data_IF_312714978059
#
_entry.id   IF_312714978059
#
_cell.length_a   1.000
_cell.length_b   1.000
_cell.length_c   1.000
_cell.angle_alpha   90.00
_cell.angle_beta   90.00
_cell.angle_gamma   90.00
#
_symmetry.space_group_name_H-M   'P 1'
#
loop_
_entity.id
_entity.type
_entity.pdbx_description
1 polymer ?
#
# COMPACT_ATOMS: atom_id res chain seq x y z
N UNK A 1 21.59 7.23 -32.50
CA UNK A 1 20.10 7.80 -32.52
C UNK A 1 20.35 8.06 -30.69
N UNK A 2 20.12 9.90 -30.77
CA UNK A 2 19.91 10.02 -29.57
C UNK A 2 18.70 9.36 -28.68
N UNK A 3 18.84 9.04 -27.80
CA UNK A 3 17.67 7.99 -26.73
C UNK A 3 16.71 9.49 -26.23
N UNK A 4 15.19 9.91 -26.20
CA UNK A 4 14.89 10.85 -25.76
C UNK A 4 15.02 10.47 -24.25
N UNK A 5 15.41 11.42 -23.17
CA UNK A 5 15.32 10.51 -21.71
C UNK A 5 14.08 10.50 -21.42
N UNK A 6 13.07 11.17 -21.16
CA UNK A 6 11.44 11.25 -20.94
C UNK A 6 11.03 9.80 -21.20
N UNK A 7 11.31 9.76 -22.59
CA UNK A 7 10.42 8.26 -23.18
C UNK A 7 11.23 7.14 -22.74
N UNK A 8 12.60 7.35 -22.40
CA UNK A 8 13.73 6.24 -22.17
C UNK A 8 12.89 5.93 -20.61
N UNK A 9 12.96 7.17 -19.82
CA UNK A 9 12.80 6.48 -17.90
C UNK A 9 11.31 6.30 -17.42
N UNK A 10 10.41 7.01 -18.42
CA UNK A 10 9.30 6.80 -18.63
C UNK A 10 8.89 5.24 -18.65
N UNK A 11 9.29 4.73 -19.96
CA UNK A 11 9.19 3.32 -19.93
C UNK A 11 9.75 2.39 -19.17
N UNK A 12 10.79 2.66 -18.58
CA UNK A 12 11.37 1.93 -17.82
C UNK A 12 10.92 1.89 -16.69
N UNK A 13 10.25 3.38 -15.93
CA UNK A 13 9.73 3.24 -14.72
C UNK A 13 8.37 2.53 -14.98
N UNK A 14 7.10 2.37 -15.69
CA UNK A 14 6.31 1.70 -16.34
C UNK A 14 6.59 0.39 -15.96
N UNK A 15 7.86 -0.41 -16.63
CA UNK A 15 8.19 -1.39 -16.79
C UNK A 15 8.37 -2.24 -14.86
N UNK A 16 8.86 -1.41 -14.37
CA UNK A 16 9.07 -1.68 -13.29
C UNK A 16 7.64 -1.45 -12.27
N UNK A 17 6.48 -0.85 -12.30
CA UNK A 17 5.53 -0.98 -11.80
C UNK A 17 4.56 -2.08 -12.13
N UNK A 18 4.79 -2.49 -13.65
CA UNK A 18 4.25 -3.88 -14.34
C UNK A 18 4.74 -4.89 -13.63
N UNK A 19 5.82 -5.36 -13.29
CA UNK A 19 6.42 -5.94 -12.76
C UNK A 19 6.23 -5.64 -11.16
N UNK A 20 5.81 -4.86 -10.69
CA UNK A 20 5.56 -4.86 -9.55
C UNK A 20 4.19 -5.56 -9.65
N UNK A 21 2.86 -4.95 -9.64
CA UNK A 21 2.25 -5.41 -10.21
C UNK A 21 1.26 -6.93 -10.31
N UNK A 22 2.20 -7.41 -11.70
CA UNK A 22 1.65 -8.76 -12.01
C UNK A 22 2.91 -10.20 -11.88
N UNK A 23 3.94 -9.51 -11.85
CA UNK A 23 5.12 -10.51 -11.47
C UNK A 23 5.01 -11.17 -10.02
N UNK A 24 5.02 -13.12 -10.56
CA UNK A 24 4.47 -13.57 -9.03
C UNK A 24 5.54 -13.57 -8.24
N UNK A 25 6.87 -13.15 -8.37
CA UNK A 25 7.77 -13.61 -7.71
C UNK A 25 8.65 -11.78 -7.38
N UNK A 26 8.14 -12.43 -5.67
CA UNK A 26 8.69 -11.28 -5.02
C UNK A 26 10.42 -10.75 -4.82
N UNK A 27 11.11 -11.67 -5.06
CA UNK A 27 12.90 -11.73 -4.81
C UNK A 27 12.82 -11.20 -6.44
N UNK A 28 12.52 -11.88 -7.50
CA UNK A 28 12.82 -11.07 -8.90
C UNK A 28 12.45 -9.77 -8.90
N UNK A 29 11.50 -9.43 -8.38
CA UNK A 29 10.29 -8.21 -7.89
C UNK A 29 11.56 -7.11 -7.61
N UNK A 30 12.07 -7.30 -6.44
CA UNK A 30 12.99 -6.89 -5.83
C UNK A 30 14.10 -6.42 -6.80
N UNK A 31 14.42 -7.42 -7.08
CA UNK A 31 16.11 -7.28 -7.87
C UNK A 31 15.83 -6.15 -9.22
N UNK A 32 14.74 -6.81 -9.34
CA UNK A 32 14.51 -5.43 -10.84
C UNK A 32 14.43 -4.21 -10.79
N UNK A 33 14.03 -3.63 -9.26
CA UNK A 33 13.78 -2.64 -8.54
C UNK A 33 14.91 -1.76 -8.33
N UNK A 34 16.05 -2.74 -7.61
CA UNK A 34 17.52 -2.53 -7.37
C UNK A 34 18.38 -2.09 -8.80
N UNK A 35 18.24 -2.66 -9.78
CA UNK A 35 19.04 -2.86 -10.87
C UNK A 35 18.20 -1.03 -11.54
N UNK A 36 16.73 -1.10 -11.33
CA UNK A 36 16.38 0.33 -12.06
C UNK A 36 17.34 1.39 -11.56
N UNK A 37 17.32 1.33 -10.17
CA UNK A 37 17.96 2.22 -9.24
C UNK A 37 19.69 2.68 -9.77
N UNK A 38 20.12 1.14 -10.02
CA UNK A 38 21.36 0.73 -10.49
C UNK A 38 21.69 1.45 -11.63
N UNK A 39 20.88 0.80 -12.56
CA UNK A 39 21.14 1.90 -13.90
C UNK A 39 20.66 3.25 -13.69
N UNK A 40 20.12 3.98 -13.19
CA UNK A 40 20.27 5.19 -12.89
C UNK A 40 21.11 5.97 -12.83
N UNK A 41 21.57 5.54 -11.12
CA UNK A 41 22.80 5.94 -10.60
C UNK A 41 24.34 5.85 -12.04
N UNK A 42 24.63 4.56 -12.44
CA UNK A 42 25.51 4.45 -13.73
C UNK A 42 25.19 5.35 -14.70
N UNK A 43 23.83 5.76 -15.31
CA UNK A 43 23.31 6.60 -16.16
C UNK A 43 23.70 7.81 -16.17
N UNK A 44 23.36 8.14 -14.95
CA UNK A 44 23.63 9.88 -14.47
C UNK A 44 24.94 9.99 -13.48
N UNK A 45 25.48 8.93 -13.31
CA UNK A 45 27.06 9.52 -12.67
C UNK A 45 27.25 11.04 -12.73
N UNK A 46 27.88 11.49 -12.16
CA UNK A 46 28.33 13.02 -11.54
C UNK A 46 27.54 13.89 -11.83
N UNK A 47 26.08 13.67 -11.72
CA UNK A 47 24.99 14.50 -12.55
C UNK A 47 23.77 14.45 -11.48
N UNK A 48 24.05 13.28 -10.06
CA UNK A 48 22.90 13.33 -9.01
C UNK A 48 23.35 14.03 -8.12
N UNK A 49 21.93 15.08 -7.85
CA UNK A 49 21.75 16.18 -6.84
C UNK A 49 20.48 15.72 -6.16
N UNK A 50 20.50 15.25 -4.93
CA UNK A 50 19.35 14.87 -4.28
C UNK A 50 18.87 16.01 -3.38
N UNK A 51 17.92 16.27 -2.65
CA UNK A 51 17.10 17.03 -2.24
C UNK A 51 17.52 16.93 -0.40
N UNK A 52 17.92 17.87 0.00
CA UNK A 52 18.21 17.31 2.00
C UNK A 52 16.59 17.04 2.41
N UNK A 53 15.68 17.72 1.71
CA UNK A 53 14.42 17.30 2.32
C UNK A 53 14.04 15.80 1.89
N UNK A 54 14.19 15.31 0.67
CA UNK A 54 14.22 14.04 0.24
C UNK A 54 14.95 12.88 1.18
N UNK A 55 16.06 13.41 1.48
CA UNK A 55 16.84 12.83 1.89
C UNK A 55 16.45 12.17 3.41
N UNK A 56 16.15 12.98 4.55
CA UNK A 56 15.26 13.20 5.58
C UNK A 56 14.12 12.29 5.62
N UNK A 57 13.54 12.21 4.30
CA UNK A 57 12.60 10.92 4.23
C UNK A 57 12.84 9.43 4.29
N UNK A 58 13.61 9.75 3.05
CA UNK A 58 13.86 7.88 2.94
C UNK A 58 14.76 7.48 3.83
N UNK A 59 16.07 8.61 5.19
CA UNK A 59 16.88 8.43 6.18
C UNK A 59 15.78 7.74 7.24
N UNK A 60 14.90 7.77 7.52
CA UNK A 60 13.83 7.45 8.25
C UNK A 60 13.19 5.46 7.97
N UNK A 61 12.90 5.54 6.70
CA UNK A 61 13.10 3.98 6.40
C UNK A 61 13.81 3.12 6.15
N UNK A 62 15.60 3.82 6.06
CA UNK A 62 16.81 3.14 5.87
C UNK A 62 16.94 3.06 7.69
N UNK A 63 16.54 3.82 8.39
CA UNK A 63 16.98 4.20 10.21
C UNK A 63 15.83 2.75 10.66
N UNK A 64 14.19 2.66 9.78
CA UNK A 64 13.76 1.71 10.45
C UNK A 64 14.60 0.47 10.41
N UNK A 65 15.45 0.31 8.52
CA UNK A 65 15.49 -0.87 7.85
C UNK A 65 16.98 -1.02 8.76
N UNK A 66 17.95 -0.39 9.46
CA UNK A 66 18.50 -0.26 10.36
C UNK A 66 18.38 -1.15 11.76
N UNK A 67 17.18 -0.25 12.15
CA UNK A 67 16.98 -1.11 13.72
C UNK A 67 16.71 -2.60 14.10
N UNK A 68 16.46 -3.11 12.81
CA UNK A 68 16.33 -4.49 12.29
C UNK A 68 17.79 -5.25 13.02
N UNK A 69 18.77 -4.89 12.20
CA UNK A 69 19.84 -5.38 12.51
C UNK A 69 19.81 -5.70 14.25
N UNK A 70 19.56 -4.48 15.19
CA UNK A 70 20.39 -4.76 16.46
C UNK A 70 19.39 -5.96 17.37
N UNK A 71 18.29 -6.59 16.68
CA UNK A 71 18.24 -7.54 17.14
C UNK A 71 18.22 -8.76 16.58
N UNK A 72 19.07 -8.89 15.17
CA UNK A 72 19.58 -10.16 14.78
C UNK A 72 20.92 -10.54 15.21
N UNK A 73 21.62 -9.19 15.80
CA UNK A 73 22.73 -9.55 16.32
C UNK A 73 22.50 -10.31 17.66
N UNK A 74 21.65 -9.71 18.23
CA UNK A 74 21.18 -10.29 20.00
C UNK A 74 20.48 -11.49 19.18
N UNK A 75 19.97 -12.20 18.74
CA UNK A 75 19.00 -13.26 18.80
C UNK A 75 19.73 -14.39 17.50
N UNK A 76 20.64 -13.93 16.46
CA UNK A 76 21.19 -14.89 15.80
C UNK A 76 20.61 -15.71 14.76
N UNK A 77 19.36 -15.07 13.57
CA UNK A 77 18.87 -15.76 13.11
C UNK A 77 19.60 -16.28 11.98
N UNK A 78 19.41 -17.50 10.93
CA UNK A 78 19.42 -17.82 9.80
C UNK A 78 19.70 -16.76 8.56
N UNK A 79 20.95 -17.10 7.66
CA UNK A 79 21.24 -15.74 6.96
C UNK A 79 20.17 -15.85 5.33
N UNK A 80 19.26 -16.77 5.32
CA UNK A 80 18.51 -16.94 4.64
C UNK A 80 17.80 -16.21 4.71
N UNK A 81 16.82 -16.34 6.08
CA UNK A 81 15.72 -15.80 6.64
C UNK A 81 16.03 -13.93 6.96
N UNK A 82 17.30 -13.64 7.44
CA UNK A 82 17.95 -12.08 7.71
C UNK A 82 17.80 -11.62 5.59
N UNK A 83 18.30 -12.36 4.98
CA UNK A 83 18.39 -11.48 3.51
C UNK A 83 16.86 -11.27 2.76
N UNK A 84 16.13 -12.80 3.25
CA UNK A 84 14.45 -12.17 2.85
C UNK A 84 14.02 -11.00 3.82
N UNK A 85 14.35 -10.78 4.92
CA UNK A 85 13.96 -9.61 5.44
C UNK A 85 14.80 -8.54 5.05
N UNK A 86 15.62 -7.77 4.99
CA UNK A 86 16.43 -7.20 4.10
C UNK A 86 15.95 -6.77 2.75
N UNK A 87 15.52 -7.55 1.86
CA UNK A 87 15.06 -7.19 0.86
C UNK A 87 13.38 -7.12 1.11
N UNK A 88 12.56 -7.61 2.10
CA UNK A 88 11.06 -6.45 2.73
C UNK A 88 11.34 -4.90 3.19
N UNK A 89 12.45 -4.75 4.01
CA UNK A 89 12.47 -3.42 4.53
C UNK A 89 13.10 -2.60 3.26
N UNK A 90 13.96 -3.27 2.27
CA UNK A 90 14.48 -2.26 1.34
C UNK A 90 13.69 -1.84 0.47
N UNK A 91 12.03 -2.93 0.17
CA UNK A 91 11.44 -2.42 -1.02
C UNK A 91 11.01 -1.05 -1.03
N UNK A 92 10.19 -0.33 0.10
CA UNK A 92 9.99 1.04 0.16
C UNK A 92 11.08 2.09 0.02
N UNK A 93 12.09 1.69 0.46
CA UNK A 93 13.39 2.37 0.20
C UNK A 93 13.78 2.66 -1.45
N UNK A 94 13.34 1.62 -2.29
CA UNK A 94 14.07 1.33 -3.60
C UNK A 94 12.83 1.90 -4.29
N UNK A 95 11.46 2.08 -4.03
CA UNK A 95 10.68 2.27 -4.73
C UNK A 95 10.02 3.57 -4.65
N UNK A 96 11.05 4.17 -3.34
CA UNK A 96 10.46 5.81 -3.78
C UNK A 96 11.65 6.38 -3.97
N UNK A 97 12.88 5.87 -4.13
CA UNK A 97 14.11 5.83 -4.74
C UNK A 97 13.52 6.15 -6.01
N UNK A 98 12.95 5.04 -6.91
CA UNK A 98 12.80 4.77 -8.17
C UNK A 98 11.64 6.53 -8.81
N UNK A 99 10.37 6.24 -7.99
CA UNK A 99 9.67 7.14 -7.72
C UNK A 99 10.10 8.90 -8.11
N UNK A 100 11.35 8.88 -7.39
CA UNK A 100 12.14 10.55 -7.36
C UNK A 100 13.32 10.69 -8.47
N UNK A 101 13.69 9.63 -8.60
CA UNK A 101 15.11 9.56 -9.09
C UNK A 101 14.24 10.27 -10.93
N UNK A 102 13.57 9.22 -11.40
CA UNK A 102 13.55 9.18 -12.57
C UNK A 102 12.25 10.39 -12.83
N UNK A 103 11.33 11.25 -12.30
CA UNK A 103 10.66 12.11 -12.34
C UNK A 103 11.27 13.26 -12.09
N UNK A 104 12.01 13.00 -11.11
CA UNK A 104 13.67 14.13 -11.35
C UNK A 104 14.00 14.37 -12.94
N UNK A 105 14.57 13.64 -13.58
CA UNK A 105 15.38 13.58 -14.43
C UNK A 105 14.37 13.67 -15.60
N UNK A 106 12.51 13.10 -15.55
CA UNK A 106 11.99 13.65 -16.51
C UNK A 106 11.02 15.70 -16.26
N UNK A 107 10.98 15.92 -15.04
CA UNK A 107 10.93 16.75 -14.88
C UNK A 107 9.66 17.63 -15.56
N UNK A 108 9.11 16.70 -15.23
CA UNK A 108 7.49 17.02 -16.24
C UNK A 108 6.14 16.33 -15.82
N UNK A 109 5.70 17.30 -14.56
CA UNK A 109 4.24 16.76 -13.81
C UNK A 109 3.42 16.36 -14.52
N UNK A 110 2.76 16.94 -15.47
CA UNK A 110 1.73 16.22 -16.76
C UNK A 110 2.42 15.09 -16.93
N UNK A 111 3.61 14.56 -17.60
CA UNK A 111 4.15 13.58 -18.20
C UNK A 111 3.94 12.45 -17.07
N UNK A 112 4.06 12.74 -15.68
CA UNK A 112 4.09 12.07 -14.36
C UNK A 112 2.84 11.27 -14.38
N UNK A 113 1.70 12.21 -14.25
CA UNK A 113 0.02 12.22 -14.63
C UNK A 113 -0.12 11.49 -15.58
N UNK A 114 -0.15 11.84 -16.56
CA UNK A 114 0.29 11.20 -17.67
C UNK A 114 0.59 9.68 -17.80
N UNK A 115 1.49 9.32 -17.23
CA UNK A 115 2.35 8.40 -17.07
C UNK A 115 1.27 6.69 -15.95
N UNK A 116 0.95 7.67 -15.10
CA UNK A 116 0.18 7.09 -13.87
C UNK A 116 -1.24 6.49 -14.61
N UNK A 117 -1.73 7.41 -15.47
CA UNK A 117 -2.97 7.43 -16.24
C UNK A 117 -2.77 6.35 -17.36
N UNK A 118 -2.05 6.14 -18.13
CA UNK A 118 -2.06 5.67 -19.33
C UNK A 118 -1.94 3.79 -18.47
N UNK A 119 -0.63 4.02 -17.84
CA UNK A 119 -0.46 2.67 -16.93
C UNK A 119 -1.73 1.91 -16.40
N UNK A 120 -3.03 3.00 -15.65
CA UNK A 120 -4.21 2.52 -15.57
C UNK A 120 -4.75 1.45 -16.27
N UNK A 121 -4.89 2.39 -17.41
CA UNK A 121 -5.67 1.89 -18.47
C UNK A 121 -5.57 0.24 -18.81
N UNK A 122 -3.93 0.73 -18.90
CA UNK A 122 -3.72 -0.82 -19.40
C UNK A 122 -3.42 -1.76 -18.99
N UNK A 123 -4.07 -1.24 -17.62
CA UNK A 123 -3.80 -2.31 -16.06
C UNK A 123 -5.20 -3.06 -15.92
N UNK A 124 -6.03 -2.16 -16.67
CA UNK A 124 -7.46 -2.27 -16.21
C UNK A 124 -7.59 -3.36 -17.45
N UNK A 125 -7.46 -3.23 -18.60
CA UNK A 125 -7.82 -3.68 -19.79
C UNK A 125 -7.07 -5.17 -19.55
N UNK A 126 -5.71 -5.40 -18.81
CA UNK A 126 -5.34 -6.78 -18.46
C UNK A 126 -6.24 -7.58 -17.31
N UNK A 127 -6.80 -6.68 -16.58
CA UNK A 127 -7.76 -6.98 -15.00
C UNK A 127 -9.23 -7.88 -16.27
N UNK A 128 -9.86 -7.24 -16.79
CA UNK A 128 -10.84 -7.44 -17.75
C UNK A 128 -10.78 -8.19 -18.52
N UNK A 129 -9.22 -8.85 -19.19
CA UNK A 129 -8.92 -9.68 -19.69
C UNK A 129 -8.82 -10.98 -18.79
N UNK A 130 -8.46 -11.06 -17.79
CA UNK A 130 -8.09 -12.23 -16.81
C UNK A 130 -9.71 -12.55 -16.50
N UNK A 131 -10.62 -11.29 -16.30
CA UNK A 131 -11.59 -11.83 -16.04
C UNK A 131 -12.77 -12.36 -17.02
N UNK A 132 -12.34 -12.10 -18.08
CA UNK A 132 -12.94 -12.72 -19.28
C UNK A 132 -12.63 -14.04 -19.45
N UNK A 133 -11.34 -14.39 -19.75
CA UNK A 133 -10.78 -15.57 -19.85
C UNK A 133 -10.49 -16.53 -18.42
N UNK A 134 -10.14 -15.96 -17.61
CA UNK A 134 -9.76 -16.81 -16.19
C UNK A 134 -10.84 -17.49 -14.95
N UNK A 135 -11.73 -16.63 -15.00
CA UNK A 135 -12.70 -16.76 -14.16
C UNK A 135 -13.90 -17.40 -14.68
N UNK A 136 -14.09 -18.64 -14.08
CA UNK A 136 -15.08 -19.53 -14.51
C UNK A 136 -16.56 -19.31 -14.31
N UNK A 137 -16.90 -18.77 -13.00
CA UNK A 137 -18.10 -18.33 -12.72
C UNK A 137 -17.87 -16.66 -11.96
N UNK A 138 -18.64 -16.33 -13.06
CA UNK A 138 -18.85 -14.44 -12.54
C UNK A 138 -19.91 -14.42 -11.41
N UNK A 139 -20.46 -15.01 -10.96
CA UNK A 139 -21.95 -14.96 -9.51
C UNK A 139 -20.99 -15.14 -8.70
N UNK A 140 -19.94 -16.05 -8.76
CA UNK A 140 -19.14 -16.05 -7.46
C UNK A 140 -18.28 -14.68 -7.14
N UNK A 141 -17.92 -14.09 -6.07
CA UNK A 141 -16.98 -12.95 -5.56
C UNK A 141 -15.43 -13.84 -5.73
N UNK A 142 -15.81 -15.00 -4.81
CA UNK A 142 -14.22 -15.89 -4.60
C UNK A 142 -13.98 -16.19 -5.84
N UNK A 143 -13.97 -17.00 -6.99
CA UNK A 143 -13.44 -17.05 -8.09
C UNK A 143 -13.31 -15.21 -8.73
N UNK A 144 -13.73 -14.57 -8.82
CA UNK A 144 -13.66 -12.99 -9.61
C UNK A 144 -12.10 -13.15 -8.60
N UNK A 145 -11.82 -12.90 -7.21
CA UNK A 145 -10.76 -12.76 -6.44
C UNK A 145 -9.90 -13.56 -6.29
N UNK A 146 -9.79 -14.77 -6.51
CA UNK A 146 -8.77 -15.75 -6.82
C UNK A 146 -8.19 -15.46 -8.03
N UNK A 147 -8.68 -14.87 -9.05
CA UNK A 147 -7.43 -14.32 -10.00
C UNK A 147 -7.06 -12.75 -9.84
N UNK A 148 -8.10 -12.10 -9.37
CA UNK A 148 -8.33 -10.04 -9.13
C UNK A 148 -7.65 -10.20 -7.70
N UNK A 149 -6.71 -9.82 -7.48
CA UNK A 149 -6.32 -9.02 -6.09
C UNK A 149 -6.59 -7.17 -6.04
N UNK A 150 -6.36 -6.62 -5.53
CA UNK A 150 -6.33 -5.14 -5.51
C UNK A 150 -5.39 -4.56 -6.15
N UNK A 151 -5.72 -3.27 -7.43
CA UNK A 151 -4.47 -2.91 -7.70
C UNK A 151 -4.89 -1.65 -7.79
N UNK A 152 -4.21 -0.46 -6.51
CA UNK A 152 -4.08 0.83 -6.38
C UNK A 152 -3.69 1.61 -7.70
N UNK A 153 -3.17 1.08 -8.68
CA UNK A 153 -2.39 1.67 -9.62
C UNK A 153 -3.93 2.43 -10.56
N UNK A 154 -4.71 1.73 -10.91
CA UNK A 154 -5.76 2.02 -11.48
C UNK A 154 -7.06 3.14 -10.79
N UNK A 155 -7.13 3.10 -9.60
CA UNK A 155 -7.77 3.93 -8.60
C UNK A 155 -6.98 5.02 -8.46
N UNK A 156 -5.54 4.93 -8.46
CA UNK A 156 -4.60 6.35 -8.44
C UNK A 156 -4.75 6.99 -10.17
N UNK A 157 -4.85 6.44 -11.33
CA UNK A 157 -5.20 6.61 -12.30
C UNK A 157 -6.26 6.92 -12.42
N UNK A 158 -7.88 6.65 -11.95
CA UNK A 158 -9.28 7.47 -12.08
C UNK A 158 -9.06 8.49 -11.31
N UNK A 159 -8.87 8.70 -10.12
CA UNK A 159 -8.34 9.77 -9.14
C UNK A 159 -7.71 10.74 -10.45
N UNK A 160 -6.53 11.02 -10.62
CA UNK A 160 -5.80 11.16 -11.49
C UNK A 160 -6.19 12.30 -12.94
N UNK A 161 -7.09 11.50 -13.12
CA UNK A 161 -7.78 11.79 -14.46
C UNK A 161 -8.98 12.28 -14.05
N UNK A 162 -9.97 12.40 -13.34
CA UNK A 162 -10.95 13.05 -12.65
C UNK A 162 -10.74 14.53 -12.08
N UNK A 163 -9.52 14.37 -11.26
CA UNK A 163 -9.26 15.48 -10.30
C UNK A 163 -8.50 15.93 -10.79
N UNK A 164 -7.45 15.51 -11.80
CA UNK A 164 -6.26 16.64 -12.51
C UNK A 164 -7.19 17.87 -12.80
N UNK A 165 -7.87 17.51 -13.99
CA UNK A 165 -8.53 19.27 -14.25
C UNK A 165 -8.70 20.29 -13.43
N UNK A 166 -8.91 19.78 -12.33
CA UNK A 166 -9.52 20.45 -11.32
C UNK A 166 -8.24 21.30 -10.67
N UNK A 167 -7.33 20.51 -10.67
CA UNK A 167 -6.42 21.93 -9.92
C UNK A 167 -5.21 22.67 -10.55
N UNK A 168 -5.06 21.74 -12.02
CA UNK A 168 -4.19 21.80 -12.82
C UNK A 168 -4.82 23.06 -13.90
N UNK A 169 -6.45 23.47 -14.31
CA UNK A 169 -7.01 23.83 -15.76
C UNK A 169 -6.90 23.16 -16.32
N UNK A 170 -6.40 22.33 -16.90
CA UNK A 170 -6.41 21.56 -18.12
C UNK A 170 -6.23 20.07 -17.91
N UNK A 171 -7.50 19.97 -19.18
CA UNK A 171 -7.46 17.76 -18.88
C UNK A 171 -6.34 17.44 -19.47
N UNK A 172 -6.04 16.36 -18.84
CA UNK A 172 -5.08 15.36 -19.35
C UNK A 172 -5.38 14.73 -20.38
N UNK A 173 -6.72 14.37 -20.95
CA UNK A 173 -7.06 13.60 -22.22
C UNK A 173 -8.08 14.99 -22.94
N UNK A 174 -7.42 15.39 -23.63
CA UNK A 174 -7.81 16.68 -24.28
C UNK A 174 -9.71 16.16 -25.10
N UNK A 175 -9.37 15.33 -25.74
CA UNK A 175 -11.04 14.73 -25.67
C UNK A 175 -11.83 13.96 -24.82
N UNK A 176 -13.18 14.96 -24.59
CA UNK A 176 -14.29 14.58 -23.55
C UNK A 176 -14.46 13.35 -23.32
N UNK A 177 -14.76 12.82 -25.16
CA UNK A 177 -15.14 11.18 -25.12
C UNK A 177 -14.40 10.13 -24.27
N UNK A 178 -12.94 10.08 -24.93
CA UNK A 178 -12.01 9.41 -24.66
C UNK A 178 -11.79 9.61 -23.04
N UNK A 179 -11.47 10.72 -22.57
CA UNK A 179 -11.48 10.83 -20.83
C UNK A 179 -12.58 9.93 -20.19
N UNK A 180 -14.03 10.36 -20.69
CA UNK A 180 -15.24 9.66 -19.82
C UNK A 180 -14.84 8.32 -20.59
N UNK A 181 -15.11 7.63 -21.29
CA UNK A 181 -14.68 6.61 -21.71
C UNK A 181 -13.41 5.55 -20.68
N UNK A 182 -12.18 6.42 -21.07
CA UNK A 182 -11.03 5.84 -19.57
C UNK A 182 -11.67 5.86 -18.54
N UNK A 183 -12.60 6.71 -17.52
CA UNK A 183 -12.94 6.73 -16.09
C UNK A 183 -14.04 6.38 -15.66
N UNK A 184 -15.06 5.53 -17.07
CA UNK A 184 -15.89 4.95 -16.91
C UNK A 184 -15.01 3.38 -16.99
N UNK A 185 -14.44 3.06 -17.51
CA UNK A 185 -13.47 2.02 -17.72
C UNK A 185 -12.49 1.60 -16.22
N UNK A 186 -11.78 2.30 -16.01
CA UNK A 186 -11.29 2.48 -14.61
C UNK A 186 -11.72 2.31 -13.71
N UNK A 187 -13.34 3.16 -13.48
CA UNK A 187 -14.11 2.58 -12.29
C UNK A 187 -14.83 1.38 -12.22
N UNK A 188 -15.38 0.97 -13.49
CA UNK A 188 -16.05 -0.45 -13.46
C UNK A 188 -14.07 -1.84 -12.99
N UNK A 189 -13.86 -1.43 -13.98
CA UNK A 189 -12.48 -2.21 -13.22
C UNK A 189 -12.12 -2.31 -11.96
N UNK A 190 -11.89 -0.81 -11.26
CA UNK A 190 -11.70 -0.27 -9.54
C UNK A 190 -13.26 -1.31 -9.01
N UNK A 191 -14.13 -1.71 -9.52
CA UNK A 191 -15.42 -2.08 -8.58
C UNK A 191 -14.98 -3.68 -8.72
N UNK A 192 -15.42 -4.31 -9.76
CA UNK A 192 -14.40 -5.72 -10.03
C UNK A 192 -14.00 -6.37 -8.99
N UNK A 193 -12.48 -5.51 -8.47
CA UNK A 193 -11.89 -6.08 -7.90
C UNK A 193 -12.47 -6.51 -6.32
N UNK A 194 -13.63 -6.15 -6.49
CA UNK A 194 -14.36 -6.43 -4.83
C UNK A 194 -13.47 -5.89 -3.84
N UNK A 195 -12.72 -4.84 -3.17
CA UNK A 195 -11.72 -5.06 -2.55
C UNK A 195 -11.84 -3.67 -1.25
N UNK A 196 -12.27 -4.11 -0.37
CA UNK A 196 -12.18 -3.29 0.71
C UNK A 196 -11.40 -2.36 1.12
N UNK A 197 -9.97 -2.98 0.86
CA UNK A 197 -8.82 -1.90 1.02
C UNK A 197 -9.28 -0.78 0.15
N UNK A 198 -9.42 -1.14 -1.26
CA UNK A 198 -9.44 0.05 -2.17
C UNK A 198 -10.83 1.07 -2.01
N UNK A 199 -11.47 0.16 -1.48
CA UNK A 199 -13.07 0.85 -1.04
C UNK A 199 -12.06 2.04 -0.20
N UNK A 200 -11.73 1.65 1.03
CA UNK A 200 -11.21 2.82 2.06
C UNK A 200 -10.06 3.58 1.60
N UNK A 201 -9.07 3.35 0.51
CA UNK A 201 -8.15 4.26 0.13
C UNK A 201 -8.66 5.45 -0.84
N UNK A 202 -10.36 4.72 -1.22
CA UNK A 202 -10.83 5.56 -2.63
C UNK A 202 -11.39 6.70 -1.49
N UNK A 203 -11.90 6.38 -0.42
CA UNK A 203 -12.58 7.39 0.45
C UNK A 203 -12.10 8.48 0.80
N UNK A 204 -10.51 7.61 0.99
CA UNK A 204 -9.48 8.92 1.73
C UNK A 204 -9.03 9.71 0.61
N UNK A 205 -9.06 9.10 -0.36
CA UNK A 205 -8.71 10.05 -1.37
C UNK A 205 -9.61 11.22 -2.01
N UNK A 206 -10.89 10.54 -2.05
CA UNK A 206 -12.10 11.63 -1.90
C UNK A 206 -12.19 12.75 -0.91
N UNK A 207 -12.13 12.32 0.32
CA UNK A 207 -11.92 13.55 1.39
C UNK A 207 -11.02 14.34 1.69
N UNK A 208 -9.82 13.91 1.02
CA UNK A 208 -8.09 14.57 0.78
C UNK A 208 -8.65 15.58 -0.21
N UNK A 209 -9.37 14.91 -1.21
CA UNK A 209 -9.66 16.01 -2.25
C UNK A 209 -10.61 17.34 -1.65
N UNK A 210 -11.11 17.08 -1.24
CA UNK A 210 -12.42 18.11 -0.48
C UNK A 210 -11.69 18.61 0.78
N UNK A 211 -10.67 18.37 0.82
CA UNK A 211 -10.22 18.66 2.21
C UNK A 211 -10.71 18.12 3.66
N UNK A 212 -11.97 17.39 3.79
CA UNK A 212 -12.50 16.47 5.05
C UNK A 212 -11.22 16.05 5.52
N UNK A 213 -10.52 15.50 5.21
CA UNK A 213 -9.28 15.08 6.00
C UNK A 213 -8.05 15.90 6.83
N UNK A 214 -8.32 17.58 6.53
CA UNK A 214 -7.87 18.43 7.27
C UNK A 214 -8.50 18.12 8.95
N UNK A 215 -7.50 18.35 9.91
CA UNK A 215 -8.24 18.55 11.56
C UNK A 215 -8.53 19.65 11.42
N UNK A 216 -9.98 20.42 11.50
CA UNK A 216 -10.21 21.50 11.86
C UNK A 216 -11.88 21.26 12.45
N UNK A 217 -12.35 22.27 13.83
CA UNK A 217 -13.28 21.60 14.19
C UNK A 217 -14.70 21.30 13.59
N UNK A 218 -14.90 21.98 12.13
CA UNK A 218 -15.88 21.06 11.63
C UNK A 218 -15.36 19.71 10.81
N UNK A 219 -14.87 19.52 10.50
CA UNK A 219 -14.34 18.17 10.18
C UNK A 219 -14.08 17.48 11.22
N UNK A 220 -13.71 17.83 12.65
CA UNK A 220 -14.06 16.85 13.81
C UNK A 220 -15.71 16.77 14.19
N UNK A 221 -16.24 17.97 13.99
CA UNK A 221 -17.79 17.48 14.21
C UNK A 221 -18.42 16.35 13.00
N UNK A 222 -18.19 16.49 12.19
CA UNK A 222 -18.15 15.91 11.01
C UNK A 222 -17.85 14.15 11.36
N UNK A 223 -16.73 13.83 11.65
CA UNK A 223 -16.11 12.59 12.25
C UNK A 223 -16.56 12.13 13.41
N UNK A 224 -17.34 12.98 14.41
CA UNK A 224 -17.87 12.54 15.72
C UNK A 224 -19.53 12.20 15.24
N UNK A 225 -20.36 12.30 13.94
CA UNK A 225 -21.00 11.84 13.61
C UNK A 225 -21.04 10.88 12.83
N UNK A 226 -20.10 10.71 11.99
CA UNK A 226 -19.75 9.55 11.51
C UNK A 226 -19.64 8.14 11.87
N UNK A 227 -18.65 8.15 12.91
CA UNK A 227 -18.67 7.36 14.26
C UNK A 227 -19.80 7.22 15.37
N UNK A 228 -20.82 7.93 15.63
CA UNK A 228 -21.93 7.99 15.99
C UNK A 228 -22.64 6.85 15.12
N UNK A 229 -22.75 7.37 13.84
CA UNK A 229 -23.60 6.35 12.65
C UNK A 229 -23.31 5.32 12.78
N UNK A 230 -21.88 5.18 12.73
CA UNK A 230 -21.24 3.72 12.86
C UNK A 230 -21.64 2.73 13.66
N UNK A 231 -21.33 2.98 14.92
CA UNK A 231 -21.37 3.22 16.12
C UNK A 231 -22.75 2.52 16.20
N UNK A 232 -23.95 3.03 15.61
CA UNK A 232 -25.50 2.87 15.81
C UNK A 232 -25.67 1.64 14.67
N UNK A 233 -24.37 1.63 13.80
CA UNK A 233 -24.99 0.58 12.48
C UNK A 233 -24.18 -0.96 13.18
N UNK A 234 -23.29 -0.97 14.16
CA UNK A 234 -22.43 -1.80 14.26
C UNK A 234 -23.53 -2.27 15.47
N UNK A 235 -24.44 -1.37 16.28
CA UNK A 235 -25.07 -2.16 17.55
C UNK A 235 -25.92 -2.42 16.90
N UNK A 236 -26.67 -2.61 15.68
CA UNK A 236 -27.77 -2.89 14.97
C UNK A 236 -27.10 -4.29 14.20
N UNK A 237 -25.76 -4.63 13.73
CA UNK A 237 -25.34 -5.87 13.19
C UNK A 237 -25.67 -6.48 14.21
N UNK A 238 -24.76 -6.57 15.46
CA UNK A 238 -24.51 -7.37 16.93
C UNK A 238 -26.04 -7.63 16.68
N UNK A 239 -26.91 -7.29 16.84
CA UNK A 239 -27.91 -7.70 17.26
C UNK A 239 -29.16 -8.30 16.70
N UNK A 240 -28.70 -8.24 15.06
CA UNK A 240 -29.68 -8.68 14.28
C UNK A 240 -28.71 -10.10 14.09
N UNK A 241 -29.70 -11.28 13.66
CA UNK A 241 -29.38 -12.72 13.47
C UNK A 241 -28.46 -12.84 11.76
N UNK A 242 -27.44 -12.39 11.47
CA UNK A 242 -26.62 -12.15 10.49
C UNK A 242 -25.95 -13.77 10.66
N UNK A 243 -25.87 -14.94 9.56
CA UNK A 243 -25.22 -16.02 9.82
C UNK A 243 -24.54 -16.04 8.57
N UNK A 244 -23.35 -16.23 8.71
CA UNK A 244 -22.19 -17.16 7.66
C UNK A 244 -23.11 -17.45 6.30
N UNK A 245 -23.67 -18.14 6.72
CA UNK A 245 -24.39 -19.59 5.24
C UNK A 245 -25.48 -18.40 4.42
N UNK A 246 -25.53 -17.41 4.43
CA UNK A 246 -26.72 -16.41 3.82
C UNK A 246 -25.96 -15.68 2.74
N UNK A 247 -26.68 -15.49 1.42
CA UNK A 247 -26.74 -15.12 0.26
C UNK A 247 -26.09 -14.32 0.20
N UNK A 248 -25.85 -13.53 -0.90
CA UNK A 248 -25.94 -12.02 -1.28
C UNK A 248 -25.68 -10.67 -0.41
N UNK A 249 -26.68 -10.09 -0.24
CA UNK A 249 -26.08 -8.56 0.37
C UNK A 249 -26.18 -9.16 2.32
N UNK A 250 -26.82 -10.27 2.38
CA UNK A 250 -26.53 -10.47 4.46
C UNK A 250 -25.12 -11.27 3.88
N UNK A 251 -24.61 -11.73 3.52
CA UNK A 251 -23.46 -12.21 3.45
C UNK A 251 -22.13 -11.12 3.45
N UNK A 252 -22.40 -10.00 2.65
CA UNK A 252 -21.64 -8.67 3.01
C UNK A 252 -21.73 -8.28 3.95
N UNK A 253 -22.87 -8.11 4.89
CA UNK A 253 -23.29 -7.46 6.29
C UNK A 253 -22.44 -8.35 7.21
N UNK A 254 -22.44 -9.38 7.03
CA UNK A 254 -21.99 -10.55 7.45
C UNK A 254 -20.35 -10.50 7.18
N UNK A 255 -19.70 -9.97 6.68
CA UNK A 255 -18.06 -9.71 6.26
C UNK A 255 -17.48 -8.13 7.04
N UNK A 256 -18.61 -7.20 6.95
CA UNK A 256 -18.55 -6.71 7.80
C UNK A 256 -18.89 -5.99 9.36
N UNK A 257 -19.82 -7.20 9.82
CA UNK A 257 -19.53 -7.35 11.17
C UNK A 257 -18.71 -7.99 11.62
N UNK A 258 -18.22 -9.03 11.60
CA UNK A 258 -17.02 -9.48 11.73
C UNK A 258 -15.77 -8.73 11.25
N UNK A 259 -15.77 -7.96 10.67
CA UNK A 259 -14.35 -6.96 10.22
C UNK A 259 -13.36 -6.52 11.01
N UNK A 260 -13.85 -6.06 12.36
CA UNK A 260 -12.77 -6.05 13.89
C UNK A 260 -12.89 -7.06 14.29
N UNK A 261 -13.31 -7.81 14.31
CA UNK A 261 -13.32 -9.36 15.34
C UNK A 261 -12.02 -9.97 14.60
N UNK A 262 -12.46 -10.04 12.78
CA UNK A 262 -10.87 -10.72 12.25
C UNK A 262 -9.76 -9.81 12.68
N UNK A 263 -9.25 -8.67 13.74
CA UNK A 263 -8.36 -7.96 13.23
C UNK A 263 -7.89 -8.02 14.81
N UNK A 264 -9.38 -7.85 15.74
CA UNK A 264 -8.46 -8.07 17.16
C UNK A 264 -8.95 -8.95 18.02
N UNK A 265 -9.85 -10.08 17.37
CA UNK A 265 -10.21 -11.26 18.33
C UNK A 265 -9.28 -11.91 18.77
N UNK A 266 -9.09 -11.91 20.29
CA UNK A 266 -8.02 -12.33 21.28
C UNK A 266 -8.72 -14.22 21.17
N UNK A 267 -9.83 -14.81 21.66
CA UNK A 267 -9.56 -16.08 21.54
C UNK A 267 -10.30 -16.46 20.18
N UNK A 268 -9.46 -17.24 19.72
CA UNK A 268 -9.42 -17.87 18.39
C UNK A 268 -9.01 -19.83 19.05
N UNK A 269 -10.35 -20.06 18.12
CA UNK A 269 -10.58 -21.76 18.39
C UNK A 269 -9.14 -22.32 17.37
N UNK A 270 -8.32 -22.76 17.44
CA UNK A 270 -7.16 -23.55 16.62
C UNK A 270 -7.75 -24.15 15.62
N UNK A 271 -8.58 -25.68 15.92
CA UNK A 271 -9.27 -26.40 15.94
C UNK A 271 -10.31 -26.31 14.89
N UNK A 272 -10.65 -25.21 15.20
CA UNK A 272 -12.04 -24.99 14.01
C UNK A 272 -11.68 -24.09 12.84
N UNK A 273 -11.03 -24.82 12.00
CA UNK A 273 -10.23 -24.09 10.80
C UNK A 273 -11.06 -23.16 9.90
N UNK A 274 -12.35 -23.44 9.85
CA UNK A 274 -13.33 -21.73 9.50
C UNK A 274 -13.38 -20.77 9.96
N UNK A 275 -13.28 -21.00 11.51
CA UNK A 275 -13.18 -19.62 12.53
C UNK A 275 -11.46 -19.15 12.50
N UNK A 276 -10.45 -20.43 12.19
CA UNK A 276 -8.83 -19.75 11.98
C UNK A 276 -8.87 -18.58 11.02
N UNK A 277 -9.43 -19.23 9.82
CA UNK A 277 -9.06 -18.59 8.64
C UNK A 277 -10.34 -16.88 8.78
N UNK A 278 -10.97 -17.15 9.63
CA UNK A 278 -11.79 -15.71 9.43
C UNK A 278 -11.06 -14.49 10.70
N UNK A 279 -10.39 -15.22 10.89
CA UNK A 279 -9.06 -14.88 12.34
C UNK A 279 -7.56 -14.74 11.93
N UNK A 280 -7.57 -15.02 10.61
CA UNK A 280 -6.19 -15.44 10.46
C UNK A 280 -5.14 -14.30 11.02
N UNK A 281 -5.92 -12.64 10.19
CA UNK A 281 -4.69 -11.86 11.20
C UNK A 281 -4.55 -11.32 12.41
N UNK A 282 -5.74 -11.58 12.99
CA UNK A 282 -5.47 -11.49 14.81
C UNK A 282 -4.54 -12.87 15.38
N UNK A 283 -5.14 -14.26 14.52
CA UNK A 283 -3.91 -14.91 15.37
C UNK A 283 -2.58 -14.76 15.03
N UNK A 284 -2.21 -14.31 13.64
CA UNK A 284 -0.53 -14.37 13.49
C UNK A 284 -0.09 -12.74 14.23
N UNK A 285 -1.34 -11.96 14.58
CA UNK A 285 -0.53 -10.47 15.08
C UNK A 285 -0.27 -11.11 17.21
N UNK A 286 -1.29 -12.57 17.34
CA UNK A 286 -1.32 -12.88 18.54
C UNK A 286 0.11 -13.70 18.89
N UNK A 287 0.01 -14.32 18.06
CA UNK A 287 1.95 -15.13 18.04
C UNK A 287 3.04 -14.17 18.06
N UNK A 288 3.12 -13.74 17.14
CA UNK A 288 3.95 -12.50 17.40
C UNK A 288 4.32 -11.67 18.78
N UNK A 289 3.36 -11.00 19.35
CA UNK A 289 2.92 -10.35 20.39
C UNK A 289 3.84 -11.43 21.77
N UNK A 290 3.26 -12.60 21.76
CA UNK A 290 3.31 -14.17 22.58
C UNK A 290 5.24 -14.00 22.76
N UNK A 291 5.66 -14.07 21.42
CA UNK A 291 7.32 -14.23 21.39
C UNK A 291 7.95 -13.07 21.46
N UNK A 292 7.38 -11.91 21.63
CA UNK A 292 8.18 -10.62 22.13
C UNK A 292 8.05 -10.87 23.74
N UNK A 293 6.56 -11.24 24.39
CA UNK A 293 6.58 -11.28 25.42
C UNK A 293 7.40 -11.67 26.56
N UNK A 294 7.70 -13.23 25.87
CA UNK A 294 8.78 -14.00 26.06
C UNK A 294 10.28 -13.57 26.03
N UNK A 295 10.47 -12.31 25.58
CA UNK A 295 12.20 -11.93 25.41
C UNK A 295 11.85 -10.48 25.76
N UNK A 296 11.79 -9.70 26.78
CA UNK A 296 11.36 -8.24 27.25
C UNK A 296 12.49 -7.44 26.50
N UNK A 297 13.61 -7.59 25.82
CA UNK A 297 14.61 -6.65 24.90
C UNK A 297 14.12 -6.58 23.64
N UNK A 298 13.02 -7.42 23.36
CA UNK A 298 12.30 -7.66 21.42
C UNK A 298 11.45 -6.51 21.80
N UNK A 299 10.80 -6.36 23.09
CA UNK A 299 9.54 -5.07 22.86
C UNK A 299 10.31 -3.41 22.49
N UNK A 300 11.68 -3.31 22.87
CA UNK A 300 12.55 -2.37 22.20
C UNK A 300 12.82 -1.84 20.92
N UNK A 301 14.09 -2.89 20.65
CA UNK A 301 14.53 -3.07 19.08
C UNK A 301 13.98 -3.98 18.51
N UNK A 302 12.86 -5.14 18.39
CA UNK A 302 12.41 -6.08 18.00
C UNK A 302 13.49 -7.21 18.29
N UNK A 303 12.86 -8.32 17.28
CA UNK A 303 13.42 -9.62 17.26
C UNK A 303 14.46 -9.71 16.83
N UNK A 304 14.42 -8.52 15.92
CA UNK A 304 15.29 -8.60 14.39
C UNK A 304 15.18 -8.87 13.00
N UNK A 305 15.55 -9.11 12.05
CA UNK A 305 15.69 -9.61 10.89
C UNK A 305 15.95 -10.82 10.88
N UNK A 306 15.45 -11.73 10.11
CA UNK A 306 15.55 -13.20 10.04
C UNK A 306 14.60 -14.07 10.78
N UNK A 307 14.06 -13.28 12.14
CA UNK A 307 13.08 -13.81 12.74
C UNK A 307 11.98 -14.40 12.40
N UNK A 308 11.34 -15.50 12.71
CA UNK A 308 10.39 -16.13 11.99
C UNK A 308 9.12 -16.23 13.33
N UNK A 309 7.75 -16.21 13.35
CA UNK A 309 6.57 -16.25 13.90
C UNK A 309 6.35 -17.71 13.50
N UNK A 310 6.23 -18.43 15.03
CA UNK A 310 5.79 -19.69 15.59
C UNK A 310 4.48 -20.06 15.35
N UNK A 311 3.47 -20.42 14.60
CA UNK A 311 2.35 -20.67 14.32
C UNK A 311 1.85 -21.75 14.95
N UNK A 312 2.58 -22.75 16.04
CA UNK A 312 2.92 -23.76 16.39
C UNK A 312 1.79 -24.62 15.77
N UNK A 313 1.07 -24.79 14.60
CA UNK A 313 0.61 -25.64 13.52
C UNK A 313 1.06 -25.07 11.78
N UNK A 314 0.64 -26.85 11.64
CA UNK A 314 1.33 -26.33 9.67
C UNK A 314 0.08 -25.54 9.14
N UNK A 315 0.21 -24.41 8.61
CA UNK A 315 -0.78 -24.19 8.16
C UNK A 315 -0.62 -24.24 6.87
N UNK A 316 -1.54 -24.28 5.64
CA UNK A 316 -2.11 -24.89 4.51
C UNK A 316 -1.72 -23.53 3.56
N UNK A 317 -0.80 -22.78 3.73
CA UNK A 317 -0.61 -21.64 3.25
C UNK A 317 0.43 -21.11 1.57
N UNK A 318 1.00 -22.66 1.16
CA UNK A 318 1.70 -22.95 0.28
C UNK A 318 1.01 -24.03 -0.57
N UNK A 319 1.31 -24.55 -1.74
CA UNK A 319 0.93 -25.69 -2.73
C UNK A 319 1.81 -26.60 -2.34
N UNK A 320 2.83 -26.84 -1.11
CA UNK A 320 3.34 -27.63 -0.49
C UNK A 320 2.41 -28.47 0.45
N UNK A 321 2.17 -30.15 0.70
CA UNK A 321 1.44 -30.76 1.32
C UNK A 321 1.44 -30.42 2.71
N UNK A 322 2.69 -30.07 3.08
CA UNK A 322 3.00 -29.82 4.90
C UNK A 322 2.61 -28.40 5.36
N UNK A 323 2.34 -27.43 4.36
CA UNK A 323 2.03 -26.63 5.07
C UNK A 323 3.41 -25.62 5.54
N UNK A 324 3.00 -24.44 6.25
CA UNK A 324 4.07 -23.48 6.60
C UNK A 324 3.88 -23.75 8.08
N UNK A 325 4.70 -23.81 9.09
CA UNK A 325 4.83 -23.71 10.74
C UNK A 325 5.31 -22.09 11.36
N UNK A 326 5.98 -21.59 10.36
CA UNK A 326 6.99 -20.41 10.75
C UNK A 326 6.83 -19.75 9.81
N UNK A 327 6.61 -18.50 9.52
CA UNK A 327 6.45 -17.44 8.83
C UNK A 327 7.33 -15.84 9.11
N UNK A 328 7.94 -15.57 8.20
CA UNK A 328 8.36 -14.14 8.45
C UNK A 328 7.74 -12.94 8.24
N UNK A 329 6.64 -12.92 7.52
CA UNK A 329 5.71 -12.04 7.41
C UNK A 329 4.55 -11.57 8.06
N UNK A 330 3.80 -10.98 8.57
CA UNK A 330 2.87 -11.02 9.08
C UNK A 330 1.25 -9.85 8.36
N UNK A 331 0.40 -10.16 8.12
CA UNK A 331 -0.51 -9.54 7.48
C UNK A 331 -0.50 -7.96 8.12
N UNK A 332 -0.98 -7.94 9.77
CA UNK A 332 -0.62 -6.63 10.10
C UNK A 332 0.40 -5.91 9.95
N UNK A 333 0.77 -4.97 9.19
CA UNK A 333 2.29 -4.23 9.41
C UNK A 333 2.56 -3.70 10.83
N UNK A 334 1.88 -2.79 11.71
CA UNK A 334 1.99 -2.72 13.01
C UNK A 334 2.22 -3.69 13.76
N UNK A 335 1.64 -5.11 13.70
CA UNK A 335 2.68 -6.02 14.66
C UNK A 335 4.04 -6.18 13.94
N UNK A 336 3.70 -6.50 12.38
CA UNK A 336 5.58 -6.63 11.92
C UNK A 336 6.42 -5.72 12.29
N UNK A 337 6.27 -4.71 12.28
CA UNK A 337 7.09 -3.98 12.25
C UNK A 337 7.65 -3.64 13.90
N UNK A 338 6.70 -4.15 15.00
CA UNK A 338 6.84 -4.08 15.96
C UNK A 338 7.56 -5.19 15.98
N UNK A 339 7.52 -6.48 15.64
CA UNK A 339 7.97 -7.52 16.15
C UNK A 339 9.61 -7.88 15.44
N UNK A 340 9.73 -6.87 14.00
CA UNK A 340 10.90 -6.75 13.82
C UNK A 340 11.54 -5.78 14.36
N UNK A 341 11.54 -4.71 14.46
CA UNK A 341 12.16 -3.37 14.84
C UNK A 341 11.92 -2.82 15.81
N UNK A 342 11.05 -3.32 16.66
CA UNK A 342 10.33 -3.28 17.93
C UNK A 342 9.99 -1.78 18.66
N UNK A 343 9.48 -1.35 19.35
CA UNK A 343 8.61 -0.06 19.52
C UNK A 343 9.24 1.51 19.20
N UNK A 344 10.57 0.99 18.92
CA UNK A 344 11.20 2.08 18.28
C UNK A 344 11.05 2.02 16.37
N UNK A 345 11.41 1.19 16.05
CA UNK A 345 11.12 1.38 14.41
C UNK A 345 9.57 1.83 14.28
N UNK A 346 8.42 1.29 15.14
CA UNK A 346 7.11 1.23 14.89
C UNK A 346 6.72 2.57 15.29
N UNK A 347 7.55 3.72 16.21
CA UNK A 347 7.16 4.83 16.27
C UNK A 347 8.09 5.83 14.88
N UNK A 348 9.34 5.56 14.88
CA UNK A 348 9.25 6.18 13.52
C UNK A 348 8.90 5.45 12.08
N UNK A 349 7.71 5.06 11.85
CA UNK A 349 6.82 4.63 11.31
C UNK A 349 5.58 5.26 11.25
N UNK A 350 5.32 5.47 12.77
CA UNK A 350 4.19 6.44 12.72
C UNK A 350 4.77 7.91 12.53
N UNK A 351 5.63 8.59 12.62
CA UNK A 351 6.34 9.75 12.75
C UNK A 351 6.54 9.60 10.94
N UNK A 352 7.07 8.59 10.02
CA UNK A 352 7.24 9.18 8.82
C UNK A 352 5.63 9.32 8.19
N UNK A 353 4.19 8.35 8.20
CA UNK A 353 3.40 8.53 8.25
C UNK A 353 2.75 9.99 8.47
N UNK A 354 3.26 10.52 9.78
CA UNK A 354 2.16 11.69 9.96
C UNK A 354 2.99 12.85 9.53
N UNK A 355 4.33 12.84 9.12
CA UNK A 355 5.28 13.55 8.44
C UNK A 355 4.25 13.54 6.58
N UNK A 356 3.75 13.08 6.11
CA UNK A 356 3.40 12.53 5.14
C UNK A 356 2.08 13.62 5.39
N UNK A 357 1.79 12.86 6.29
CA UNK A 357 -0.15 13.68 6.36
C UNK A 357 -0.07 15.20 6.47
N UNK A 358 0.88 15.53 7.37
CA UNK A 358 1.46 17.21 7.52
C UNK A 358 1.93 18.18 6.07
N UNK A 359 1.63 17.38 5.09
CA UNK A 359 1.27 18.22 4.01
C UNK A 359 -0.35 18.86 3.56
N UNK A 360 -1.17 18.00 4.07
CA UNK A 360 -2.32 18.88 3.75
C UNK A 360 -2.77 20.00 4.38
N UNK A 361 -1.88 21.02 5.55
CA UNK A 361 -1.26 21.60 6.11
C UNK A 361 -0.70 23.17 5.30
N UNK A 362 -0.15 22.70 4.29
CA UNK A 362 0.80 23.09 3.11
C UNK A 362 -0.18 24.14 2.53
N UNK A 363 0.27 24.89 1.27
CA UNK A 363 -0.24 25.13 0.48
C UNK A 363 -1.02 24.09 -0.34
N UNK A 364 -2.47 24.40 -0.49
CA UNK A 364 -3.60 23.47 -0.82
C UNK A 364 -3.28 23.23 -2.76
N UNK A 365 -2.58 22.42 -3.07
CA UNK A 365 -2.33 22.01 -4.43
C UNK A 365 -2.74 20.22 -4.79
N UNK A 366 -2.51 20.10 -5.62
CA UNK A 366 -2.50 18.77 -5.96
C UNK A 366 -1.65 17.69 -5.32
N UNK A 367 -0.11 17.95 -5.50
CA UNK A 367 0.68 17.44 -5.31
C UNK A 367 0.55 17.29 -3.15
N UNK A 368 0.25 18.19 -2.31
CA UNK A 368 -0.03 17.80 -1.32
C UNK A 368 -1.21 17.39 -0.79
N UNK A 369 -2.36 17.33 -1.34
CA UNK A 369 -3.09 16.65 -1.62
C UNK A 369 -3.04 15.48 -1.13
N UNK A 370 -2.25 14.53 -2.50
CA UNK A 370 -2.01 13.35 -2.68
C UNK A 370 -0.76 12.86 -1.72
N UNK A 371 -0.04 13.72 -1.27
CA UNK A 371 1.21 13.19 -0.65
C UNK A 371 0.41 12.66 1.23
N UNK A 372 -0.24 13.53 1.60
CA UNK A 372 -1.43 13.77 2.97
C UNK A 372 -1.98 12.87 2.96
N UNK A 373 -2.95 12.39 1.23
CA UNK A 373 -3.53 11.49 1.69
C UNK A 373 -2.98 10.06 1.80
N UNK A 374 -2.01 9.87 0.42
CA UNK A 374 -1.10 8.43 0.73
C UNK A 374 -0.47 8.19 2.47
N UNK A 375 0.03 9.72 2.94
CA UNK A 375 0.24 9.27 4.65
C UNK A 375 -1.15 8.34 5.62
N UNK A 376 -2.13 8.98 5.33
CA UNK A 376 -3.21 8.48 5.80
C UNK A 376 -3.32 6.99 5.11
N UNK A 377 -3.38 6.76 3.85
CA UNK A 377 -3.78 5.06 3.37
C UNK A 377 -2.51 4.12 3.59
N UNK A 378 -1.41 4.96 4.04
CA UNK A 378 -0.42 3.89 4.60
C UNK A 378 -0.78 3.53 6.24
N UNK A 379 -1.31 4.34 6.87
CA UNK A 379 -1.70 4.23 8.16
C UNK A 379 -2.55 3.40 8.47
N UNK A 380 -3.62 3.42 7.45
CA UNK A 380 -5.08 2.85 7.40
C UNK A 380 -4.53 1.72 7.03
N UNK A 381 -4.06 1.38 5.97
CA UNK A 381 -3.79 0.06 5.57
C UNK A 381 -2.36 -1.01 5.78
N UNK A 382 -1.97 -0.27 6.85
CA UNK A 382 -0.78 -0.77 8.03
C UNK A 382 -1.86 -1.60 8.53
N UNK A 383 -3.08 -1.76 9.35
CA UNK A 383 -3.94 -2.45 9.70
C UNK A 383 -3.87 -3.77 9.11
N UNK A 384 -4.87 -4.00 7.78
CA UNK A 384 -4.79 -5.21 6.94
C UNK A 384 -3.97 -5.58 6.37
N UNK A 385 -3.03 -4.89 5.47
CA UNK A 385 -1.71 -5.36 4.55
C UNK A 385 -0.38 -5.11 4.29
N UNK A 386 0.00 -4.73 5.59
CA UNK A 386 1.24 -4.26 5.86
C UNK A 386 1.52 -3.19 5.41
N UNK A 387 0.59 -2.00 4.97
CA UNK A 387 0.89 -0.51 4.37
C UNK A 387 1.95 -0.61 3.24
N UNK A 388 3.08 0.21 3.75
CA UNK A 388 4.65 0.14 2.69
C UNK A 388 5.09 -0.88 2.68
N UNK A 389 5.23 -1.67 3.18
CA UNK A 389 5.68 -2.80 3.11
C UNK A 389 4.90 -4.47 2.53
N UNK A 390 4.08 -3.81 1.95
CA UNK A 390 2.63 -4.79 1.00
C UNK A 390 3.81 -5.36 -0.14
N UNK A 391 3.67 -6.25 -0.29
CA UNK A 391 4.51 -7.01 -1.38
C UNK A 391 4.09 -6.66 -2.71
N UNK A 392 2.75 -6.37 -3.02
CA UNK A 392 2.33 -5.28 -4.13
C UNK A 392 2.49 -3.69 -4.25
N UNK A 393 2.73 -3.07 -3.50
CA UNK A 393 2.52 -2.15 -3.37
C UNK A 393 2.90 -0.68 -4.54
N UNK A 394 2.35 -0.37 -5.14
CA UNK A 394 2.79 0.50 -5.90
C UNK A 394 2.75 2.48 -5.55
N UNK A 395 2.21 2.68 -4.50
CA UNK A 395 1.98 3.94 -4.07
C UNK A 395 2.85 4.49 -3.80
N UNK A 396 4.38 3.58 -3.41
CA UNK A 396 5.60 4.38 -3.16
C UNK A 396 6.38 5.11 -4.17
N UNK A 397 5.96 4.18 -5.57
CA UNK A 397 6.67 4.85 -6.73
C UNK A 397 5.98 6.19 -6.77
N UNK A 398 4.48 6.60 -6.62
CA UNK A 398 3.72 7.66 -6.97
C UNK A 398 4.42 8.53 -6.06
N UNK A 399 4.23 8.26 -4.32
CA UNK A 399 4.32 8.80 -3.63
C UNK A 399 6.22 9.31 -3.72
N UNK A 400 7.13 9.04 -3.95
CA UNK A 400 8.85 9.40 -4.28
C UNK A 400 8.97 10.41 -5.61
N UNK A 401 7.67 10.10 -6.64
CA UNK A 401 7.20 11.28 -7.62
C UNK A 401 6.64 12.52 -7.37
N UNK A 402 5.93 12.19 -6.62
CA UNK A 402 4.91 13.64 -5.80
C UNK A 402 6.18 14.30 -4.80
N UNK A 403 6.65 13.81 -4.02
CA UNK A 403 7.93 14.06 -3.53
C UNK A 403 9.17 15.08 -3.91
N UNK A 404 9.22 14.85 -4.98
CA UNK A 404 10.00 15.49 -6.51
C UNK A 404 8.99 16.68 -6.52
N UNK A 405 8.41 16.54 -7.05
CA UNK A 405 7.34 17.83 -7.80
C UNK A 405 6.74 18.43 -6.85
N UNK A 406 6.68 18.36 -5.54
CA UNK A 406 6.00 19.41 -4.18
C UNK A 406 7.94 20.35 -3.82
N UNK A 407 8.77 19.41 -3.98
CA UNK A 407 10.19 20.39 -3.44
C UNK A 407 10.47 20.84 -4.54
N UNK A 408 10.57 20.18 -5.82
CA UNK A 408 10.93 20.76 -7.14
C UNK A 408 10.10 22.52 -7.30
N UNK A 409 10.54 23.56 -7.15
CA UNK A 409 9.56 24.99 -7.13
C UNK A 409 9.03 24.61 -8.49
N UNK A 410 7.65 23.89 -8.63
CA UNK A 410 7.07 24.21 -10.18
C UNK A 410 6.59 25.08 -10.02
N UNK A 411 7.34 25.87 -11.16
CA UNK A 411 6.22 27.79 -11.11
C UNK A 411 4.90 26.98 -11.86
N UNK A 412 4.23 27.43 -10.60
CA UNK A 412 2.76 27.43 -11.09
C UNK A 412 2.42 28.28 -11.96
N UNK A 413 2.03 27.98 -13.41
CA UNK A 413 1.44 29.09 -14.42
C UNK A 413 0.32 30.08 -13.53
N UNK A 414 0.29 31.49 -13.53
CA UNK A 414 0.01 32.55 -12.86
C UNK A 414 -0.36 32.77 -11.39
N UNK A 415 0.39 33.51 -11.65
CA UNK A 415 0.26 35.04 -10.68
C UNK A 415 -0.17 36.04 -11.73
#
# INVERSE_FOLDING_TARGET
>A
MKINATKFYTAVFVAVLFCQLYLPSFKVNIYLQIFAVFLFLFLEYGKLIVSTFFLKQLAVLVGIMGLGFIGTMVFRHSMVNILKDIFHFMKPVVGLLIGYLYFRKINNFRVFVKTIVVSGIISAAIHFFVIAFYVKNLGAIESIREFSKDNFLELFALFFLIYYKKFEGTPIIENRKYAKAASVLLFFSCFLYFSRTMIVVAIILLLSIYGFTRITRKTIQILGIVLLVLGLLFAYLYTADIKRSNKGFEAFLYKIKNAPAEIFETRINTENHAELWDHWRGYEAKRAIALIKEKPGSLIFGTGHGSLVNLKFYAPLTDDNKGLRYISELHNGYVYILYKTGIIGLFMYLLIMARWYIFIYARKNFMTILISAIGLIYFISTITITGVYNARDIIIFILGALLYFVNAKVPVPGR
#
